data_IF_445693028763
#
_entry.id   IF_445693028763
#
_cell.length_a   1.000
_cell.length_b   1.000
_cell.length_c   1.000
_cell.angle_alpha   90.00
_cell.angle_beta   90.00
_cell.angle_gamma   90.00
#
_symmetry.space_group_name_H-M   'P 1'
#
loop_
_entity.id
_entity.type
_entity.pdbx_description
1 polymer ?
#
# COMPACT_ATOMS: atom_id res chain seq x y z
N UNK A 1 1.29 -14.72 -7.35
CA UNK A 1 -0.05 -14.81 -7.64
C UNK A 1 -0.50 -14.78 -8.72
N UNK A 2 -0.80 -16.12 -9.04
CA UNK A 2 -1.51 -15.77 -10.55
C UNK A 2 -3.14 -15.59 -10.38
N UNK A 3 -4.11 -14.38 -11.06
CA UNK A 3 -4.99 -14.72 -11.24
C UNK A 3 -5.81 -14.59 -12.80
N UNK A 4 -7.15 -15.26 -12.75
CA UNK A 4 -7.52 -15.67 -13.98
C UNK A 4 -8.49 -14.70 -14.37
N UNK A 5 -8.97 -14.25 -13.62
CA UNK A 5 -10.36 -13.21 -13.25
C UNK A 5 -10.56 -12.45 -11.89
N UNK A 6 -11.77 -11.45 -12.28
CA UNK A 6 -12.41 -11.10 -13.08
C UNK A 6 -11.31 -9.95 -14.00
N UNK A 7 -12.14 -9.36 -15.15
CA UNK A 7 -11.08 -8.58 -16.00
C UNK A 7 -11.44 -7.37 -15.40
N UNK A 8 -13.01 -6.74 -14.84
CA UNK A 8 -13.06 -5.63 -13.90
C UNK A 8 -13.19 -6.09 -12.22
N UNK A 9 -12.34 -5.97 -11.12
CA UNK A 9 -12.87 -6.06 -9.87
C UNK A 9 -13.86 -5.31 -9.45
N UNK A 10 -14.19 -5.48 -8.40
CA UNK A 10 -15.07 -5.25 -7.44
C UNK A 10 -14.60 -3.90 -6.66
N UNK A 11 -13.42 -3.87 -6.41
CA UNK A 11 -12.44 -2.81 -5.63
C UNK A 11 -11.47 -2.61 -6.66
N UNK A 12 -11.57 -0.96 -7.47
CA UNK A 12 -10.75 -0.75 -8.83
C UNK A 12 -11.01 1.00 -8.84
N UNK A 13 -9.64 1.30 -9.35
CA UNK A 13 -9.76 2.67 -10.32
C UNK A 13 -10.27 3.11 -11.45
N UNK A 14 -11.24 3.94 -11.49
CA UNK A 14 -11.99 4.41 -12.81
C UNK A 14 -11.16 5.89 -12.81
N UNK A 15 -10.87 6.14 -13.93
CA UNK A 15 -10.53 7.15 -14.84
C UNK A 15 -11.61 7.85 -15.52
N UNK A 16 -11.13 9.17 -16.11
CA UNK A 16 -11.73 10.05 -16.93
C UNK A 16 -10.81 11.44 -16.99
N UNK A 17 -11.28 12.02 -18.05
CA UNK A 17 -10.01 12.80 -18.95
C UNK A 17 -9.92 14.23 -17.73
N UNK A 18 -9.06 15.30 -17.75
CA UNK A 18 -8.33 16.01 -16.66
C UNK A 18 -7.91 15.59 -15.79
N UNK A 19 -7.25 14.35 -15.62
CA UNK A 19 -7.04 14.02 -15.01
C UNK A 19 -7.50 13.37 -13.49
N UNK A 20 -8.98 13.06 -13.63
CA UNK A 20 -10.21 12.31 -12.91
C UNK A 20 -9.97 11.36 -12.79
N UNK A 21 -9.67 10.66 -11.06
CA UNK A 21 -9.42 9.49 -10.69
C UNK A 21 -10.62 9.03 -9.71
N UNK A 22 -11.21 7.68 -9.34
CA UNK A 22 -11.94 7.21 -8.82
C UNK A 22 -11.88 6.18 -8.14
N UNK A 23 -11.63 5.64 -7.08
CA UNK A 23 -11.59 4.33 -6.19
C UNK A 23 -12.73 4.16 -6.19
N UNK A 24 -13.72 2.90 -7.27
CA UNK A 24 -14.90 2.11 -7.10
C UNK A 24 -14.31 1.39 -5.76
N UNK A 25 -15.73 0.56 -5.28
CA UNK A 25 -16.12 -0.55 -4.54
C UNK A 25 -17.41 -1.07 -4.84
N UNK A 26 -17.59 -2.05 -5.69
CA UNK A 26 -18.76 -2.36 -6.88
C UNK A 26 -19.01 -1.28 -7.58
N UNK A 27 -20.34 -0.64 -7.01
CA UNK A 27 -20.92 0.36 -7.69
C UNK A 27 -21.05 2.30 -6.98
N UNK A 28 -20.13 1.79 -5.82
CA UNK A 28 -19.92 2.93 -4.80
C UNK A 28 -18.70 3.55 -5.40
N UNK A 29 -18.47 4.74 -5.22
CA UNK A 29 -17.14 5.62 -5.35
C UNK A 29 -16.93 5.43 -3.73
N UNK A 30 -15.32 5.51 -3.36
CA UNK A 30 -15.31 4.83 -2.12
C UNK A 30 -14.16 6.06 -1.94
N UNK A 31 -13.16 6.86 -2.84
CA UNK A 31 -12.09 7.86 -2.74
C UNK A 31 -12.37 8.51 -4.45
N UNK A 32 -12.53 9.56 -4.45
CA UNK A 32 -12.40 10.47 -5.34
C UNK A 32 -10.90 11.32 -5.30
N UNK A 33 -10.34 11.47 -6.83
CA UNK A 33 -8.75 11.68 -6.63
C UNK A 33 -8.75 12.55 -8.10
N UNK A 34 -7.71 14.13 -7.86
CA UNK A 34 -7.51 14.55 -8.72
C UNK A 34 -6.20 15.11 -8.97
N UNK A 35 -5.51 14.67 -9.97
CA UNK A 35 -4.02 15.14 -10.12
C UNK A 35 -3.88 16.50 -10.33
N UNK A 36 -2.96 17.04 -9.55
CA UNK A 36 -2.75 18.64 -9.82
C UNK A 36 -2.26 19.06 -10.93
N UNK A 37 -2.57 20.33 -11.11
CA UNK A 37 -2.15 21.17 -12.70
C UNK A 37 -0.28 20.84 -12.76
N UNK A 38 0.35 20.90 -11.47
CA UNK A 38 1.84 20.50 -11.35
C UNK A 38 2.33 19.71 -11.41
N UNK A 39 1.51 18.57 -11.36
CA UNK A 39 2.02 16.98 -11.57
C UNK A 39 2.83 16.39 -10.46
N UNK A 40 2.89 17.82 -9.17
CA UNK A 40 3.68 17.36 -8.03
C UNK A 40 2.54 16.39 -6.94
N UNK A 41 2.00 16.19 -7.19
CA UNK A 41 0.34 15.15 -6.65
C UNK A 41 -0.83 15.56 -6.86
N UNK A 42 -1.53 15.11 -6.02
CA UNK A 42 -3.50 14.88 -5.85
C UNK A 42 -3.95 15.42 -4.89
N UNK A 43 -5.06 15.79 -5.17
CA UNK A 43 -6.11 16.33 -4.57
C UNK A 43 -7.14 15.02 -4.15
N UNK A 44 -7.26 14.83 -2.91
CA UNK A 44 -8.20 13.24 -2.66
C UNK A 44 -9.45 13.88 -1.94
N UNK A 45 -10.65 13.24 -1.90
CA UNK A 45 -11.60 13.19 -1.22
C UNK A 45 -12.17 12.16 -1.11
N UNK A 46 -12.55 11.25 0.47
CA UNK A 46 -12.66 10.16 0.98
C UNK A 46 -14.53 10.38 1.08
N UNK A 47 -15.12 9.27 0.39
CA UNK A 47 -16.57 9.05 0.72
C UNK A 47 -16.99 8.38 1.95
N UNK A 48 -15.77 8.00 2.98
CA UNK A 48 -16.73 7.35 4.07
C UNK A 48 -17.10 6.07 3.94
N UNK A 49 -17.24 5.50 2.41
CA UNK A 49 -18.41 4.02 2.23
C UNK A 49 -17.49 3.34 1.97
N UNK A 50 -15.85 3.04 1.85
CA UNK A 50 -15.14 2.53 2.11
C UNK A 50 -15.47 1.01 3.14
N UNK A 51 -15.58 -0.24 2.75
CA UNK A 51 -15.35 -1.59 3.21
C UNK A 51 -13.89 -2.79 3.37
N UNK A 52 -13.73 -2.55 4.22
CA UNK A 52 -12.59 -3.71 3.77
C UNK A 52 -12.78 -4.91 3.25
N UNK A 53 -12.42 -5.40 1.72
CA UNK A 53 -12.56 -6.73 1.41
C UNK A 53 -11.89 -7.83 2.86
N UNK A 54 -11.50 -8.08 3.11
CA UNK A 54 -11.04 -8.97 4.36
C UNK A 54 -11.80 -9.07 5.02
N UNK A 55 -12.81 -10.39 6.08
CA UNK A 55 -12.77 -10.31 6.84
C UNK A 55 -12.13 -10.10 8.31
N UNK A 56 -12.72 -9.25 9.23
CA UNK A 56 -12.34 -8.94 10.57
C UNK A 56 -11.22 -9.91 11.04
N UNK A 57 -9.91 -9.51 11.66
CA UNK A 57 -9.28 -10.62 11.84
C UNK A 57 -9.29 -10.85 13.23
N UNK A 58 -9.81 -11.99 13.84
CA UNK A 58 -10.11 -12.41 15.04
C UNK A 58 -8.40 -12.05 16.22
N UNK A 59 -8.08 -12.04 17.31
CA UNK A 59 -7.43 -12.64 18.58
C UNK A 59 -6.82 -14.00 18.27
N UNK A 60 -8.23 -15.00 18.23
CA UNK A 60 -7.55 -16.43 17.71
C UNK A 60 -6.39 -16.75 16.60
N UNK A 61 -6.79 -16.04 15.38
CA UNK A 61 -6.59 -16.26 14.35
C UNK A 61 -5.05 -15.71 14.41
N UNK A 62 -4.55 -14.55 15.10
CA UNK A 62 -3.21 -14.04 15.10
C UNK A 62 -2.51 -14.87 15.80
N UNK A 63 -2.73 -15.56 17.18
CA UNK A 63 -2.32 -16.47 17.84
C UNK A 63 -1.72 -17.84 16.96
N UNK A 64 -2.86 -18.43 16.05
CA UNK A 64 -2.95 -19.72 15.94
C UNK A 64 -1.89 -19.60 14.79
N UNK A 65 -1.72 -18.49 13.73
CA UNK A 65 -0.20 -17.92 13.27
C UNK A 65 1.02 -17.71 13.98
N UNK A 66 0.54 -17.16 14.98
CA UNK A 66 2.05 -17.14 15.93
C UNK A 66 2.95 -18.63 16.59
N UNK A 67 1.81 -19.49 16.47
CA UNK A 67 2.33 -21.13 16.88
C UNK A 67 3.13 -21.64 15.66
N UNK A 68 2.72 -21.42 14.44
CA UNK A 68 3.48 -21.50 12.95
C UNK A 68 4.70 -20.80 12.90
N UNK A 69 4.78 -19.75 12.90
CA UNK A 69 5.55 -18.52 12.33
C UNK A 69 5.48 -17.15 13.95
N UNK A 70 6.84 -17.51 14.53
CA UNK A 70 7.20 -16.62 15.00
C UNK A 70 6.79 -15.09 14.71
N UNK A 71 6.38 -14.25 15.36
CA UNK A 71 6.56 -13.12 14.67
C UNK A 71 7.94 -12.71 14.69
N UNK A 72 8.15 -11.89 13.80
CA UNK A 72 9.26 -11.05 13.41
C UNK A 72 10.63 -12.02 12.88
N UNK A 73 9.95 -13.20 12.48
CA UNK A 73 10.76 -14.06 11.82
C UNK A 73 10.41 -13.98 10.62
N UNK A 74 11.19 -14.22 9.41
CA UNK A 74 10.67 -14.46 7.98
C UNK A 74 9.43 -14.75 7.38
N UNK A 75 9.48 -16.09 8.06
CA UNK A 75 7.96 -16.73 8.30
C UNK A 75 6.48 -15.93 8.66
N UNK A 76 6.43 -15.05 9.31
CA UNK A 76 5.53 -14.19 9.93
C UNK A 76 4.69 -13.52 8.60
N UNK A 77 5.39 -12.71 7.91
CA UNK A 77 4.86 -12.34 6.81
C UNK A 77 4.54 -12.96 5.50
N UNK A 78 5.00 -13.68 5.39
CA UNK A 78 5.26 -14.70 4.52
C UNK A 78 2.95 -15.72 4.56
N UNK A 79 3.52 -16.06 6.13
CA UNK A 79 2.07 -16.70 6.89
C UNK A 79 1.04 -15.80 6.24
N UNK A 80 1.28 -14.23 6.46
CA UNK A 80 0.12 -13.20 6.82
C UNK A 80 -0.14 -12.89 5.30
N UNK A 81 0.65 -12.95 4.18
CA UNK A 81 0.73 -12.99 2.77
C UNK A 81 -0.28 -13.99 2.23
N UNK A 82 -0.18 -15.26 2.60
CA UNK A 82 -0.78 -16.63 2.34
C UNK A 82 -2.49 -16.24 2.32
N UNK A 83 -2.66 -16.11 3.86
CA UNK A 83 -3.72 -15.64 4.14
C UNK A 83 -4.69 -14.54 3.71
N UNK A 84 -4.13 -13.35 3.58
CA UNK A 84 -4.53 -12.13 2.39
C UNK A 84 -4.76 -12.84 1.08
N UNK A 85 -3.68 -13.32 0.50
CA UNK A 85 -3.89 -14.04 -0.69
C UNK A 85 -5.36 -14.95 -1.10
N UNK A 86 -5.05 -15.75 -0.06
CA UNK A 86 -6.27 -16.29 0.24
C UNK A 86 -8.25 -15.97 0.29
N UNK A 87 -8.04 -14.32 1.29
CA UNK A 87 -9.01 -14.22 1.30
C UNK A 87 -9.38 -12.99 0.07
N UNK A 88 -8.45 -12.85 -0.37
CA UNK A 88 -8.69 -12.00 -1.03
C UNK A 88 -8.86 -12.64 -2.90
N UNK A 89 -8.93 -13.57 -3.01
CA UNK A 89 -9.63 -14.48 -4.35
C UNK A 89 -10.75 -14.84 -3.97
N UNK A 90 -11.41 -14.33 -2.69
CA UNK A 90 -13.01 -15.18 -2.60
C UNK A 90 -13.63 -13.47 -2.62
N UNK A 91 -12.80 -12.76 -2.36
CA UNK A 91 -13.10 -11.10 -2.30
C UNK A 91 -13.91 -10.87 -3.12
N UNK A 92 -15.48 -11.04 -3.71
CA UNK A 92 -15.95 -9.94 -5.13
C UNK A 92 -16.09 -8.83 -4.84
N UNK A 93 -15.85 -8.00 -3.86
CA UNK A 93 -15.04 -6.56 -3.53
C UNK A 93 -13.69 -6.19 -3.30
N UNK A 94 -12.49 -6.88 -4.13
CA UNK A 94 -11.29 -6.69 -3.43
C UNK A 94 -10.79 -6.53 -5.01
N UNK A 95 -9.41 -5.78 -4.96
CA UNK A 95 -8.84 -5.22 -5.98
C UNK A 95 -8.38 -6.54 -7.58
N UNK A 96 -8.47 -7.99 -7.01
CA UNK A 96 -7.56 -8.85 -7.76
C UNK A 96 -8.52 -8.66 -8.73
N UNK A 97 -7.76 -8.73 -10.11
CA UNK A 97 -8.46 -8.68 -11.49
C UNK A 97 -7.34 -9.90 -11.93
N UNK A 98 -7.73 -10.11 -13.31
CA UNK A 98 -7.04 -11.49 -14.45
C UNK A 98 -5.64 -10.68 -14.77
N UNK A 99 -4.50 -11.30 -14.00
CA UNK A 99 -2.73 -11.05 -14.33
C UNK A 99 -2.21 -11.58 -12.69
N UNK A 100 -0.94 -11.21 -12.83
CA UNK A 100 0.45 -11.01 -11.72
C UNK A 100 0.24 -10.21 -10.90
N UNK A 101 0.00 -10.22 -9.34
CA UNK A 101 -0.68 -10.25 -8.46
C UNK A 101 0.86 -10.37 -7.02
N UNK A 102 1.46 -9.33 -6.52
CA UNK A 102 2.60 -9.78 -5.33
C UNK A 102 2.07 -9.24 -4.11
N UNK A 103 1.73 -9.73 -3.08
CA UNK A 103 2.14 -9.30 -1.79
C UNK A 103 3.10 -9.86 -1.12
N UNK A 104 3.68 -8.23 -0.04
CA UNK A 104 4.56 -8.93 0.25
C UNK A 104 5.14 -7.56 0.81
N UNK A 105 6.45 -7.60 1.81
CA UNK A 105 6.67 -6.27 3.01
C UNK A 105 7.48 -5.50 1.63
N UNK A 106 7.12 -4.02 2.63
CA UNK A 106 8.29 -3.01 2.16
C UNK A 106 9.23 -3.33 2.07
N UNK A 107 9.89 -3.38 0.62
CA UNK A 107 11.17 -3.82 0.85
C UNK A 107 11.72 -2.47 -0.32
N UNK A 108 11.14 -1.26 -0.18
CA UNK A 108 11.33 0.04 -1.43
C UNK A 108 11.45 0.65 0.10
N UNK A 109 10.86 0.93 1.14
CA UNK A 109 11.16 1.82 2.32
C UNK A 109 10.64 2.80 1.79
N UNK A 110 9.57 2.82 1.42
CA UNK A 110 8.32 3.92 0.94
C UNK A 110 8.17 4.59 2.24
N UNK A 111 7.92 4.08 3.57
CA UNK A 111 7.67 4.91 4.17
C UNK A 111 8.71 5.38 5.31
N UNK A 112 8.33 7.29 5.12
CA UNK A 112 9.34 7.61 6.04
C UNK A 112 8.84 7.58 7.55
N UNK A 113 9.66 7.81 8.24
CA UNK A 113 9.81 7.54 9.70
C UNK A 113 8.72 8.60 10.60
N UNK A 114 9.24 9.77 10.04
CA UNK A 114 8.28 11.15 10.38
C UNK A 114 6.95 11.22 9.88
N UNK A 115 6.43 10.41 9.30
CA UNK A 115 5.14 10.66 8.54
C UNK A 115 4.32 9.51 9.08
N UNK A 116 4.80 8.72 9.97
CA UNK A 116 3.64 7.80 10.83
C UNK A 116 3.10 8.46 12.13
N UNK A 117 3.74 9.35 12.86
CA UNK A 117 2.94 10.48 14.23
C UNK A 117 1.95 11.04 13.51
N UNK A 118 2.24 11.76 12.13
CA UNK A 118 1.10 12.96 11.91
C UNK A 118 0.12 11.96 11.14
N UNK A 119 -0.50 10.54 11.00
CA UNK A 119 -1.27 10.22 10.26
C UNK A 119 -2.30 10.16 11.47
N UNK A 120 -2.11 9.56 12.70
CA UNK A 120 -2.83 9.54 13.86
C UNK A 120 -3.21 10.88 14.28
N UNK A 121 -2.39 11.97 13.92
CA UNK A 121 -2.94 13.32 14.38
C UNK A 121 -3.43 14.45 13.16
N UNK A 122 -3.54 13.68 12.26
CA UNK A 122 -3.89 14.64 11.29
C UNK A 122 -4.47 13.43 9.74
N UNK A 123 -5.64 12.91 9.63
CA UNK A 123 -6.41 11.77 9.34
C UNK A 123 -7.77 12.75 8.52
N UNK A 124 -7.34 14.22 7.39
CA UNK A 124 -9.02 14.75 6.94
C UNK A 124 -9.73 13.65 6.21
N UNK A 125 -10.81 13.97 5.88
CA UNK A 125 -11.71 12.94 5.08
C UNK A 125 -11.05 13.72 3.80
N UNK A 126 -10.40 15.06 3.21
CA UNK A 126 -10.63 15.42 2.34
C UNK A 126 -8.58 16.08 2.14
N UNK A 127 -7.59 15.87 1.64
CA UNK A 127 -6.45 16.26 1.52
C UNK A 127 -5.82 15.77 0.26
N UNK A 128 -3.63 16.20 0.83
CA UNK A 128 -3.43 16.22 -0.27
C UNK A 128 -2.49 14.94 -0.55
N UNK A 129 -2.24 14.39 -1.11
CA UNK A 129 -0.75 13.60 -1.67
C UNK A 129 -0.04 14.15 -2.11
N UNK A 130 1.22 15.21 -2.00
CA UNK A 130 2.35 15.19 -2.36
C UNK A 130 3.47 14.16 -2.81
N UNK A 131 3.71 14.51 -4.25
CA UNK A 131 4.90 13.64 -4.83
C UNK A 131 6.12 14.87 -4.61
N UNK A 132 7.36 14.37 -4.31
CA UNK A 132 8.45 14.94 -3.67
C UNK A 132 8.70 16.40 -3.32
N UNK A 133 7.26 16.68 -2.02
CA UNK A 133 7.39 17.18 -0.85
C UNK A 133 7.55 18.60 -1.23
N UNK A 134 6.92 19.35 -2.49
CA UNK A 134 7.16 20.73 -3.10
C UNK A 134 5.53 21.03 -2.47
N UNK A 135 5.57 22.05 -1.87
CA UNK A 135 4.24 23.17 -1.68
C UNK A 135 3.48 23.19 -0.85
N UNK A 136 3.16 21.88 -0.29
CA UNK A 136 1.95 21.25 0.48
C UNK A 136 2.19 21.57 2.05
N UNK A 137 0.98 21.63 2.89
CA UNK A 137 0.84 21.74 4.03
C UNK A 137 2.30 20.36 4.88
N UNK A 138 2.88 19.92 5.91
CA UNK A 138 3.70 19.59 6.47
C UNK A 138 3.32 18.45 7.13
N UNK A 139 1.89 18.38 7.87
CA UNK A 139 0.76 17.33 7.86
C UNK A 139 0.27 17.01 6.87
N UNK A 140 -0.04 17.06 5.34
CA UNK A 140 -0.38 16.33 5.16
C UNK A 140 0.52 15.46 3.85
N UNK A 141 2.11 15.40 4.33
CA UNK A 141 3.07 14.97 4.08
C UNK A 141 2.59 13.07 4.86
N UNK A 142 2.04 12.13 4.16
CA UNK A 142 1.86 10.97 4.14
C UNK A 142 2.14 9.84 2.99
N UNK A 143 2.99 8.41 3.60
CA UNK A 143 3.26 7.63 2.58
C UNK A 143 2.49 6.50 2.35
N UNK A 144 1.30 6.61 3.14
CA UNK A 144 -0.38 6.09 3.22
C UNK A 144 -0.88 6.65 3.12
N UNK A 145 -2.27 6.48 2.42
CA UNK A 145 -3.69 7.01 2.81
C UNK A 145 -4.46 5.78 3.01
N UNK A 146 -5.47 6.35 4.00
CA UNK A 146 -6.36 5.15 4.90
C UNK A 146 -7.37 5.53 3.90
N UNK A 147 -7.99 4.39 3.53
CA UNK A 147 -9.21 4.95 2.74
C UNK A 147 -11.02 4.71 3.62
N UNK A 148 -10.70 4.78 4.92
CA UNK A 148 -11.92 4.96 5.98
C UNK A 148 -11.17 6.04 7.03
N UNK A 149 -11.96 6.84 7.67
CA UNK A 149 -11.10 7.23 8.78
C UNK A 149 -10.86 6.29 9.67
N UNK A 150 -9.57 6.66 10.34
CA UNK A 150 -8.98 6.06 11.08
C UNK A 150 -9.98 6.12 12.99
N UNK A 151 -10.07 5.00 13.44
CA UNK A 151 -10.58 5.21 14.45
C UNK A 151 -9.57 5.35 15.77
N UNK A 152 -10.98 6.00 16.65
CA UNK A 152 -10.50 6.65 17.96
C UNK A 152 -9.32 5.57 18.93
N UNK A 153 -8.06 6.20 19.25
CA UNK A 153 -7.45 5.02 20.18
C UNK A 153 -7.54 4.82 21.21
N UNK A 154 -9.02 5.16 21.80
CA UNK A 154 -9.89 4.54 22.76
C UNK A 154 -10.79 3.30 22.73
N UNK A 155 -11.32 3.46 20.76
CA UNK A 155 -12.17 2.39 20.79
C UNK A 155 -12.03 0.90 20.98
N UNK A 156 -13.20 0.13 21.83
CA UNK A 156 -12.95 -1.10 21.85
C UNK A 156 -11.70 -1.85 21.23
N UNK A 157 -11.93 -2.21 20.11
CA UNK A 157 -11.24 -3.10 19.11
C UNK A 157 -10.09 -2.34 19.04
N UNK A 158 -9.61 -0.63 18.71
CA UNK A 158 -7.94 -0.63 18.86
C UNK A 158 -7.64 -0.81 20.58
N UNK A 159 -8.39 -0.74 21.56
CA UNK A 159 -7.59 -1.47 22.38
C UNK A 159 -7.11 -2.64 22.60
N UNK A 160 -7.95 -3.53 21.47
CA UNK A 160 -8.02 -5.10 21.61
C UNK A 160 -6.22 -5.16 20.75
N UNK A 161 -6.38 -4.67 19.70
CA UNK A 161 -4.85 -4.64 18.88
C UNK A 161 -4.17 -3.74 19.25
N UNK A 162 -3.65 -3.03 20.56
CA UNK A 162 -2.93 -2.07 21.19
C UNK A 162 -2.32 -3.43 22.08
N UNK A 163 -3.29 -4.19 23.02
CA UNK A 163 -2.75 -5.24 23.54
C UNK A 163 -2.09 -6.22 22.74
N UNK A 164 -2.41 -6.24 21.34
CA UNK A 164 -1.87 -7.57 20.33
C UNK A 164 -0.67 -7.18 19.88
N UNK A 165 -0.18 -5.84 19.90
CA UNK A 165 0.60 -5.17 19.13
C UNK A 165 2.09 -5.33 20.34
N UNK A 166 1.56 -5.10 21.80
CA UNK A 166 2.37 -5.29 22.70
C UNK A 166 3.18 -6.37 23.33
N UNK A 167 2.09 -7.55 22.82
CA UNK A 167 2.51 -9.16 22.98
C UNK A 167 3.13 -9.40 21.75
N UNK A 168 3.34 -8.27 21.00
CA UNK A 168 4.09 -8.44 19.71
C UNK A 168 3.55 -9.64 18.43
N UNK A 169 2.31 -9.46 18.95
CA UNK A 169 1.63 -10.57 17.64
C UNK A 169 0.54 -9.76 16.59
N UNK A 170 0.58 -8.46 17.10
CA UNK A 170 -0.15 -7.75 15.66
C UNK A 170 0.04 -8.06 14.46
N UNK A 171 -1.47 -8.56 13.90
CA UNK A 171 -1.05 -8.94 12.56
C UNK A 171 -1.38 -7.62 11.61
N UNK A 172 -0.09 -7.98 10.40
CA UNK A 172 0.29 -6.60 9.56
C UNK A 172 -0.67 -5.85 8.66
N UNK A 173 -0.50 -4.73 8.70
CA UNK A 173 -1.86 -3.87 7.68
C UNK A 173 -1.67 -4.28 6.55
N UNK A 174 -2.99 -4.71 5.51
CA UNK A 174 -2.61 -4.66 3.98
C UNK A 174 -2.81 -3.56 3.48
N UNK A 175 -1.85 -2.92 2.49
CA UNK A 175 -1.99 -1.90 1.66
C UNK A 175 -2.15 -2.29 0.27
N UNK A 176 -2.21 -1.97 -0.26
CA UNK A 176 -2.57 -1.72 -1.82
C UNK A 176 -2.09 -0.74 -2.63
N UNK A 177 -1.00 -0.82 -3.36
CA UNK A 177 0.04 0.16 -4.17
C UNK A 177 -0.83 0.57 -5.15
N UNK A 178 -1.49 1.87 -5.60
CA UNK A 178 -2.11 2.85 -6.56
C UNK A 178 -1.24 3.26 -7.52
N UNK A 179 -0.52 3.26 -8.56
CA UNK A 179 0.59 4.01 -9.77
C UNK A 179 -0.25 5.57 -9.65
N UNK A 180 -1.48 5.24 -10.11
CA UNK A 180 -2.32 6.85 -10.30
C UNK A 180 -2.41 7.43 -9.16
N UNK A 181 -2.24 7.15 -7.82
CA UNK A 181 -1.96 7.79 -6.68
C UNK A 181 -0.17 8.22 -6.24
N UNK A 182 0.53 7.26 -7.08
CA UNK A 182 1.64 7.04 -6.13
C UNK A 182 2.21 6.66 -4.99
N UNK A 183 0.96 6.13 -4.26
CA UNK A 183 0.66 5.75 -2.38
C UNK A 183 0.00 4.50 -2.86
N UNK A 184 0.26 3.98 -1.77
CA UNK A 184 -0.50 2.49 -1.24
C UNK A 184 -1.67 3.16 -0.07
N UNK A 185 -2.56 2.74 -0.55
CA UNK A 185 -3.57 2.69 0.14
C UNK A 185 -4.26 1.80 1.41
N UNK A 186 -4.59 1.80 2.44
CA UNK A 186 -5.31 1.01 3.27
C UNK A 186 -5.99 0.11 2.78
N UNK A 187 -5.59 -1.10 2.51
CA UNK A 187 -7.15 -2.18 2.19
C UNK A 187 -7.89 -2.93 3.43
N UNK A 188 -6.60 -2.97 4.54
CA UNK A 188 -7.30 -3.62 5.45
C UNK A 188 -6.24 -3.30 6.57
N UNK A 189 -6.89 -2.87 8.09
CA UNK A 189 -6.08 -2.94 9.34
C UNK A 189 -6.38 -1.47 9.46
N UNK A 190 -6.97 -0.45 9.23
CA UNK A 190 -6.74 0.84 9.88
C UNK A 190 -7.07 0.73 10.97
N UNK A 191 -7.67 -0.13 12.36
CA UNK A 191 -7.87 -0.36 14.01
C UNK A 191 -6.47 -0.81 14.23
N UNK A 192 -5.75 -1.40 13.16
CA UNK A 192 -4.43 -2.16 13.84
C UNK A 192 -3.12 -1.32 13.40
N UNK A 193 -3.50 -0.59 12.34
CA UNK A 193 -2.88 0.92 12.00
C UNK A 193 -3.25 2.14 13.11
N UNK A 194 -4.01 2.25 13.38
CA UNK A 194 -3.85 3.03 14.65
C UNK A 194 -3.43 2.32 16.28
N UNK A 195 -3.65 1.05 16.46
CA UNK A 195 -3.54 0.78 17.54
C UNK A 195 -2.04 0.59 17.43
N UNK A 196 -1.35 0.96 16.52
CA UNK A 196 0.26 0.68 16.17
C UNK A 196 0.60 1.93 16.71
N UNK A 197 0.28 2.73 16.28
CA UNK A 197 0.82 4.56 15.96
C UNK A 197 0.24 4.89 17.95
N UNK A 198 -0.56 4.50 18.30
CA UNK A 198 -0.84 4.78 19.83
C UNK A 198 -0.33 4.49 20.75
N UNK A 199 0.89 3.36 20.30
CA UNK A 199 1.63 2.93 21.09
C UNK A 199 2.87 3.51 20.63
N UNK A 200 2.84 4.60 20.24
CA UNK A 200 4.29 5.17 19.43
C UNK A 200 4.81 4.56 18.64
N UNK A 201 4.69 3.47 17.79
CA UNK A 201 5.45 2.37 17.03
C UNK A 201 4.79 2.61 15.85
N UNK A 202 5.64 0.86 14.81
CA UNK A 202 4.79 1.04 13.50
C UNK A 202 4.56 -0.26 13.25
N UNK A 203 3.16 -0.41 12.27
CA UNK A 203 2.49 -1.29 11.88
C UNK A 203 3.04 -1.94 11.16
N UNK A 204 4.14 -3.45 10.69
CA UNK A 204 4.02 -4.22 9.56
C UNK A 204 3.36 -3.75 8.65
N UNK A 205 3.52 -3.50 7.41
CA UNK A 205 2.95 -3.76 6.23
C UNK A 205 3.34 -4.34 5.07
N UNK A 206 1.82 -4.99 5.08
CA UNK A 206 2.18 -5.61 3.63
C UNK A 206 1.26 -5.53 2.36
N UNK A 207 2.36 -4.93 0.98
CA UNK A 207 1.76 -4.20 0.06
C UNK A 207 1.45 -5.08 -1.15
N UNK A 208 0.04 -5.01 -1.57
CA UNK A 208 -0.48 -5.56 -2.48
C UNK A 208 -0.12 -5.01 -3.71
N UNK A 209 0.66 -5.30 -4.89
CA UNK A 209 0.80 -4.61 -6.38
C UNK A 209 0.67 -5.53 -7.12
N UNK A 210 0.36 -5.09 -8.70
CA UNK A 210 0.44 -5.99 -9.84
C UNK A 210 1.94 -6.32 -9.64
N UNK A 211 2.56 -7.60 -10.08
CA UNK A 211 3.57 -8.16 -10.59
C UNK A 211 4.30 -7.19 -11.82
N UNK A 212 5.63 -6.81 -11.76
CA UNK A 212 6.33 -6.60 -12.88
C UNK A 212 6.47 -7.84 -13.82
N UNK A 213 6.52 -8.00 -15.40
CA UNK A 213 6.87 -9.05 -15.88
C UNK A 213 8.64 -9.55 -15.56
N UNK A 214 8.98 -10.56 -15.82
CA UNK A 214 10.21 -11.27 -16.07
C UNK A 214 10.97 -10.56 -17.00
N UNK A 215 10.72 -9.95 -18.05
CA UNK A 215 11.36 -9.61 -19.18
C UNK A 215 12.22 -7.66 -18.40
N UNK A 216 11.08 -7.46 -17.59
CA UNK A 216 11.30 -5.94 -16.61
C UNK A 216 12.55 -6.31 -15.43
N UNK A 217 12.07 -7.48 -15.04
CA UNK A 217 13.02 -7.95 -13.99
C UNK A 217 14.21 -8.41 -14.18
N UNK A 218 14.77 -8.94 -15.63
CA UNK A 218 15.43 -9.58 -16.40
C UNK A 218 16.55 -7.58 -16.27
N UNK A 219 15.98 -7.02 -17.34
CA UNK A 219 16.20 -5.47 -17.60
C UNK A 219 16.98 -4.58 -16.53
N UNK A 220 16.38 -4.79 -15.13
CA UNK A 220 16.45 -3.91 -14.35
C UNK A 220 17.63 -4.81 -13.14
N UNK A 221 17.51 -6.16 -13.48
CA UNK A 221 18.89 -7.21 -12.44
C UNK A 221 20.19 -6.69 -13.28
N UNK A 222 20.44 -6.42 -15.08
CA UNK A 222 21.55 -6.68 -15.20
C UNK A 222 22.79 -5.95 -15.08
N UNK A 223 22.27 -4.38 -14.52
CA UNK A 223 23.18 -3.58 -13.88
C UNK A 223 23.91 -4.18 -12.72
N UNK A 224 22.85 -4.40 -11.71
CA UNK A 224 23.46 -4.64 -10.31
C UNK A 224 24.14 -5.45 -9.94
N UNK A 225 23.82 -7.01 -11.18
CA UNK A 225 24.72 -7.94 -11.29
C UNK A 225 26.36 -7.64 -11.70
N UNK A 226 26.22 -7.13 -12.74
CA UNK A 226 27.61 -6.79 -13.99
C UNK A 226 28.05 -5.77 -12.38
N UNK A 227 27.24 -4.69 -11.72
CA UNK A 227 28.24 -4.25 -10.59
C UNK A 227 28.55 -5.05 -9.76
N UNK A 228 27.55 -5.99 -9.37
CA UNK A 228 28.49 -6.69 -7.98
C UNK A 228 29.66 -7.63 -8.49
N UNK A 229 29.58 -8.37 -9.77
CA UNK A 229 30.82 -9.05 -10.20
C UNK A 229 31.83 -8.23 -10.24
N UNK A 230 31.69 -7.07 -10.94
CA UNK A 230 33.35 -6.46 -10.62
C UNK A 230 33.38 -5.78 -9.51
N UNK A 231 32.71 -5.94 -8.37
CA UNK A 231 32.94 -5.47 -6.73
C UNK A 231 33.77 -6.43 -6.20
N UNK A 232 33.24 -7.71 -6.55
CA UNK A 232 33.52 -9.03 -6.29
C UNK A 232 34.66 -9.55 -6.37
N UNK A 233 35.11 -9.39 -7.84
CA UNK A 233 36.17 -9.58 -8.49
C UNK A 233 37.73 -8.95 -8.06
N UNK A 234 37.42 -7.54 -7.24
CA UNK A 234 38.57 -6.98 -6.84
C UNK A 234 39.02 -7.14 -5.02
N UNK A 235 38.21 -8.30 -4.35
CA UNK A 235 37.95 -8.48 -3.01
C UNK A 235 38.88 -9.73 -2.84
N UNK A 236 40.35 -9.37 -2.50
CA UNK A 236 41.14 -10.29 -2.11
C UNK A 236 42.22 -10.11 -0.18
N UNK A 237 42.56 -10.75 0.26
CA UNK A 237 42.61 -11.12 1.21
C UNK A 237 42.20 -11.44 2.54
N UNK A 238 43.06 -11.78 3.74
CA UNK A 238 42.33 -12.09 4.64
C UNK A 238 40.62 -12.45 4.86
N UNK A 239 40.28 -11.08 4.84
CA UNK A 239 38.96 -10.25 4.95
C UNK A 239 38.28 -10.74 3.63
N UNK A 240 38.21 -11.38 2.89
CA UNK A 240 37.76 -11.18 1.84
C UNK A 240 36.65 -11.99 1.53
N UNK A 241 36.29 -13.26 1.94
CA UNK A 241 35.07 -13.99 2.59
C UNK A 241 34.12 -12.95 3.14
N UNK A 242 34.97 -12.46 3.94
CA UNK A 242 33.06 -11.47 5.05
C UNK A 242 33.28 -10.42 3.98
N UNK A 243 33.70 -9.76 3.07
CA UNK A 243 32.93 -8.75 2.11
C UNK A 243 32.42 -9.28 1.26
N UNK A 244 32.96 -10.63 0.58
CA UNK A 244 32.14 -10.73 -0.80
C UNK A 244 30.71 -11.39 0.26
N UNK A 245 30.43 -11.69 1.05
CA UNK A 245 29.39 -12.51 1.73
C UNK A 245 28.25 -11.11 2.18
N UNK A 246 29.15 -9.53 2.22
CA UNK A 246 27.93 -8.91 3.13
C UNK A 246 27.58 -8.33 1.21
N UNK A 247 28.36 -8.27 0.13
CA UNK A 247 28.21 -8.06 -1.16
C UNK A 247 27.06 -8.74 -1.42
N UNK A 248 27.40 -9.90 -1.73
CA UNK A 248 26.14 -10.85 -1.87
C UNK A 248 24.61 -10.43 -1.03
N UNK A 249 24.57 -10.35 -0.02
CA UNK A 249 23.31 -10.28 1.01
C UNK A 249 22.78 -8.73 0.46
N UNK A 250 23.66 -7.80 -0.29
CA UNK A 250 23.33 -6.57 -0.59
C UNK A 250 22.85 -6.29 -2.06
N UNK A 251 23.37 -7.51 -2.87
CA UNK A 251 22.61 -8.04 -4.18
C UNK A 251 21.62 -8.79 -3.95
N UNK A 252 21.24 -9.78 -3.27
CA UNK A 252 20.34 -10.29 -2.81
C UNK A 252 19.17 -8.95 -2.61
N UNK A 253 19.26 -8.50 -1.64
CA UNK A 253 18.33 -7.40 -1.45
C UNK A 253 17.67 -6.32 -2.36
N UNK A 254 18.99 -6.38 -3.45
CA UNK A 254 18.19 -5.08 -4.86
C UNK A 254 17.74 -5.95 -5.18
N UNK A 255 18.03 -6.99 -5.91
CA UNK A 255 17.29 -8.11 -6.52
C UNK A 255 16.20 -8.28 -5.94
N UNK A 256 15.82 -8.68 -5.13
CA UNK A 256 14.55 -8.93 -4.67
C UNK A 256 13.42 -7.16 -4.43
N UNK A 257 14.16 -6.36 -4.25
CA UNK A 257 13.52 -4.86 -4.46
C UNK A 257 13.23 -4.61 -5.92
N UNK A 258 13.81 -5.31 -6.94
CA UNK A 258 13.71 -5.15 -7.81
C UNK A 258 12.69 -6.37 -8.47
N UNK A 259 12.53 -7.51 -7.84
CA UNK A 259 11.35 -8.38 -8.29
C UNK A 259 10.20 -7.88 -7.47
N UNK A 260 9.73 -7.34 -6.37
CA UNK A 260 9.29 -6.26 -5.47
C UNK A 260 8.34 -5.36 -6.20
N UNK A 261 9.27 -4.53 -6.76
CA UNK A 261 8.79 -3.79 -7.57
C UNK A 261 7.39 -3.48 -8.00
N UNK A 262 6.91 -2.61 -8.20
CA UNK A 262 4.63 -2.76 -8.48
C UNK A 262 4.98 -1.90 -9.98
N UNK A 263 4.21 -2.83 -10.54
CA UNK A 263 3.65 -2.73 -12.26
C UNK A 263 2.75 -1.39 -11.93
N UNK A 264 2.17 -0.85 -12.97
CA UNK A 264 1.44 0.31 -13.43
C UNK A 264 0.00 -0.72 -12.76
N UNK A 265 -0.76 0.07 -12.17
CA UNK A 265 -2.13 0.00 -11.54
C UNK A 265 -3.11 -0.21 -12.72
N UNK A 266 -4.03 -1.35 -13.17
CA UNK A 266 -5.05 -1.30 -14.13
C UNK A 266 -6.43 0.21 -13.86
N UNK A 267 -6.51 0.95 -14.71
CA UNK A 267 -7.49 2.09 -14.73
C UNK A 267 -8.68 1.38 -15.61
N UNK A 268 -9.86 1.31 -15.20
CA UNK A 268 -10.85 1.42 -16.58
C UNK A 268 -11.66 3.05 -16.09
N UNK A 269 -12.06 3.26 -17.55
CA UNK A 269 -12.82 4.52 -18.71
C UNK A 269 -14.19 4.50 -17.28
N UNK A 270 -14.21 5.93 -16.72
CA UNK A 270 -15.05 6.08 -15.54
C UNK A 270 -16.35 6.20 -16.82
N UNK A 271 -17.96 5.66 -16.80
CA UNK A 271 -19.00 5.41 -17.49
C UNK A 271 -19.32 7.24 -17.51
N UNK A 272 -19.87 7.97 -18.26
CA UNK A 272 -20.30 9.10 -18.83
C UNK A 272 -19.04 10.41 -18.88
N UNK A 273 -17.98 10.06 -18.33
CA UNK A 273 -16.36 10.50 -18.38
C UNK A 273 -16.62 11.44 -17.57
N UNK A 274 -15.92 13.06 -17.89
CA UNK A 274 -15.59 13.76 -17.04
C UNK A 274 -16.67 14.62 -16.62
N UNK A 275 -17.77 14.88 -17.39
CA UNK A 275 -19.27 15.66 -16.47
C UNK A 275 -19.76 14.28 -15.69
N UNK A 276 -19.81 12.94 -15.90
CA UNK A 276 -20.70 12.28 -15.16
C UNK A 276 -19.52 11.99 -13.61
N UNK A 277 -18.47 12.05 -13.77
CA UNK A 277 -17.26 12.30 -12.55
C UNK A 277 -17.53 13.68 -11.63
N UNK A 278 -17.70 14.73 -12.26
CA UNK A 278 -17.77 16.05 -11.34
C UNK A 278 -19.52 15.83 -10.69
N UNK A 279 -20.59 15.37 -11.40
CA UNK A 279 -21.74 14.98 -10.81
C UNK A 279 -21.76 13.96 -9.51
N UNK A 280 -20.83 13.37 -10.05
CA UNK A 280 -20.66 11.94 -9.23
C UNK A 280 -19.77 12.62 -7.71
N UNK A 281 -18.87 13.16 -8.06
CA UNK A 281 -17.84 14.05 -6.74
C UNK A 281 -18.64 14.63 -5.99
N UNK A 282 -19.40 15.99 -6.57
CA UNK A 282 -20.48 17.20 -6.47
C UNK A 282 -21.73 16.12 -5.26
N UNK A 283 -22.41 14.90 -5.71
CA UNK A 283 -23.01 14.27 -4.97
C UNK A 283 -22.23 13.44 -3.70
N UNK A 284 -21.17 12.57 -3.76
CA UNK A 284 -20.27 11.90 -2.55
C UNK A 284 -19.67 12.63 -1.91
N UNK A 285 -18.73 13.90 -2.29
CA UNK A 285 -18.11 14.87 -1.31
C UNK A 285 -18.81 16.13 -1.62
N UNK A 286 -19.78 16.93 -1.38
CA UNK A 286 -20.44 18.12 -1.08
C UNK A 286 -19.24 19.10 -1.02
N UNK A 287 -18.94 20.03 -1.90
CA UNK A 287 -17.90 21.28 -1.60
C UNK A 287 -17.03 21.01 -1.69
N UNK A 288 -16.49 19.82 -2.58
CA UNK A 288 -14.73 19.25 -2.50
C UNK A 288 -14.35 20.34 -3.55
N UNK A 289 -13.25 21.15 -3.84
CA UNK A 289 -13.32 21.73 -4.72
C UNK A 289 -11.49 21.87 -5.07
N UNK A 290 -11.14 20.72 -5.87
CA UNK A 290 -9.84 20.14 -6.14
C UNK A 290 -8.98 20.92 -7.35
N UNK A 291 -9.27 22.19 -7.93
CA UNK A 291 -9.08 23.38 -8.74
C UNK A 291 -9.07 24.96 -7.53
N UNK A 292 -9.55 24.29 -6.64
CA UNK A 292 -9.58 25.80 -5.99
C UNK A 292 -8.30 26.87 -5.38
N UNK A 293 -7.28 25.77 -5.49
CA UNK A 293 -5.92 25.68 -5.21
C UNK A 293 -4.97 26.23 -6.20
N UNK A 294 -5.28 25.99 -7.08
CA UNK A 294 -4.48 25.53 -8.91
C UNK A 294 -3.75 27.57 -8.95
#
# INVERSE_FOLDING_TARGET
MRVEGPVKPGLRMECADGRRLVLMQGAVPVLFARQRATHHGLHYARTGRYASPLAPLRAERARAVAEFAAPGSARWPERWAAYAEAELRTAADGPLHAGEWLLAPDTHRWFVAANWPKLLAHDPDRGHLTWFGYGDPVEDARDLLPLRALSHPEAPRVKAYRRQYREGVLPPVFAWWISGLNSPVVLDGHDRLTAALAQGGRPEVLILSRAVDAAWVALCAERPVLEYEKRVATLDGPLGPSRIANESRMLASRLRAIVHSPDLTRAWPFPGGAPAWEAAAAAHVPGWAPDADS
#
